data_IF_597856019822
#
_entry.id   IF_597856019822
#
_cell.length_a   1.000
_cell.length_b   1.000
_cell.length_c   1.000
_cell.angle_alpha   90.00
_cell.angle_beta   90.00
_cell.angle_gamma   90.00
#
_symmetry.space_group_name_H-M   'P 1'
#
loop_
_entity.id
_entity.type
_entity.pdbx_description
1 polymer ?
#
# COMPACT_ATOMS: atom_id res chain seq x y z
N UNK A 1 19.64 -3.57 32.34
CA UNK A 1 19.05 -4.64 31.12
C UNK A 1 18.26 -3.81 30.56
N UNK A 2 18.17 -3.11 29.66
CA UNK A 2 16.92 -2.65 28.63
C UNK A 2 16.33 -3.69 27.73
N UNK A 3 15.45 -4.77 28.31
CA UNK A 3 14.75 -5.13 27.44
C UNK A 3 14.00 -4.44 26.91
N UNK A 4 14.49 -3.57 26.18
CA UNK A 4 13.03 -3.00 25.03
C UNK A 4 13.14 -3.73 23.93
N UNK A 5 11.62 -4.75 24.20
CA UNK A 5 11.14 -5.79 23.07
C UNK A 5 11.64 -4.59 21.91
N UNK A 6 12.46 -4.99 20.87
CA UNK A 6 12.55 -4.36 19.72
C UNK A 6 11.46 -5.11 18.99
N UNK A 7 10.49 -3.38 18.61
CA UNK A 7 9.54 -3.47 17.61
C UNK A 7 9.75 -4.44 16.09
N UNK A 8 8.88 -5.37 16.35
CA UNK A 8 8.94 -6.35 15.12
C UNK A 8 8.81 -5.71 13.91
N UNK A 9 8.29 -4.26 13.66
CA UNK A 9 7.83 -3.69 12.47
C UNK A 9 9.44 -2.66 12.23
N UNK A 10 9.87 -3.65 11.17
CA UNK A 10 11.40 -3.09 10.35
C UNK A 10 10.74 -2.74 9.38
N UNK A 11 10.08 -2.97 8.50
CA UNK A 11 9.47 -2.81 7.20
C UNK A 11 7.93 -2.91 6.69
N UNK A 12 7.66 -2.33 6.70
CA UNK A 12 6.44 -1.88 6.61
C UNK A 12 5.93 -1.70 5.03
N UNK A 13 5.45 -2.06 4.72
CA UNK A 13 4.85 -2.81 3.12
C UNK A 13 2.84 -2.15 2.88
N UNK A 14 2.93 -1.08 2.09
CA UNK A 14 1.58 -0.28 1.79
C UNK A 14 1.25 -0.60 0.28
N UNK A 15 0.32 -1.39 0.74
CA UNK A 15 0.18 -1.89 -0.77
C UNK A 15 -1.30 -0.54 -1.48
N UNK A 16 -0.75 -0.03 -2.76
CA UNK A 16 -1.93 0.56 -3.70
C UNK A 16 -1.88 -0.13 -4.95
N UNK A 17 -3.11 0.24 -5.09
CA UNK A 17 -3.85 0.50 -6.88
C UNK A 17 -4.25 2.32 -6.81
N UNK A 18 -3.64 3.05 -6.61
CA UNK A 18 -4.22 4.65 -6.53
C UNK A 18 -6.06 4.68 -5.91
N UNK A 19 -6.51 4.09 -5.78
CA UNK A 19 -7.96 3.97 -5.18
C UNK A 19 -8.47 5.26 -4.08
N UNK A 20 -9.33 5.98 -3.64
CA UNK A 20 -9.64 6.27 -2.44
C UNK A 20 -9.26 5.65 -1.61
N UNK A 21 -9.62 4.51 -1.11
CA UNK A 21 -9.45 3.61 0.48
C UNK A 21 -7.73 3.38 0.54
N UNK A 22 -7.21 3.20 -0.77
CA UNK A 22 -5.93 3.15 -0.42
C UNK A 22 -5.08 4.67 0.05
N UNK A 23 -5.64 5.45 -0.44
CA UNK A 23 -5.39 6.58 -0.14
C UNK A 23 -4.82 7.04 1.38
N UNK A 24 -6.28 6.27 1.96
CA UNK A 24 -7.30 6.65 3.11
C UNK A 24 -5.75 5.75 4.43
N UNK A 25 -5.37 4.21 3.36
CA UNK A 25 -4.77 3.08 4.13
C UNK A 25 -3.23 3.85 4.17
N UNK A 26 -2.88 4.42 3.49
CA UNK A 26 -1.52 5.25 3.22
C UNK A 26 -1.04 6.02 4.57
N UNK A 27 -1.91 6.92 5.26
CA UNK A 27 -2.01 7.47 6.48
C UNK A 27 -1.87 6.56 7.55
N UNK A 28 -2.53 5.14 7.48
CA UNK A 28 -2.13 4.36 8.65
C UNK A 28 -0.69 3.56 8.32
N UNK A 29 0.29 3.93 7.00
CA UNK A 29 1.06 3.23 6.59
C UNK A 29 2.24 3.97 7.54
N UNK A 30 2.16 5.59 7.44
CA UNK A 30 2.64 6.44 7.68
C UNK A 30 2.74 6.29 8.82
N UNK A 31 1.81 6.26 9.52
CA UNK A 31 1.48 6.09 11.37
C UNK A 31 2.69 5.75 12.16
N UNK A 32 1.98 4.09 11.73
CA UNK A 32 3.35 2.94 11.69
C UNK A 32 4.67 3.31 11.43
N UNK A 33 4.98 3.73 10.54
CA UNK A 33 6.42 4.01 9.99
C UNK A 33 6.89 5.14 11.42
N UNK A 34 6.05 6.02 11.89
CA UNK A 34 6.04 7.41 12.61
C UNK A 34 6.75 6.73 14.23
N UNK A 35 5.29 5.58 14.45
CA UNK A 35 5.47 5.36 15.77
C UNK A 35 6.90 4.29 16.06
N UNK A 36 7.72 3.69 14.72
CA UNK A 36 8.44 3.20 14.95
C UNK A 36 10.18 3.55 14.32
N UNK A 37 10.86 4.79 14.80
CA UNK A 37 11.75 5.58 14.49
C UNK A 37 12.75 4.55 13.75
N UNK A 38 13.26 4.63 12.53
CA UNK A 38 14.35 4.01 12.00
C UNK A 38 13.72 2.80 10.99
N UNK A 39 12.51 2.54 11.02
CA UNK A 39 11.75 1.67 10.10
C UNK A 39 12.01 1.81 8.93
N UNK A 40 11.66 1.34 7.35
CA UNK A 40 11.09 1.76 6.19
C UNK A 40 9.71 1.43 5.72
N UNK A 41 9.38 3.00 5.38
CA UNK A 41 7.72 2.58 3.89
C UNK A 41 8.25 1.90 3.13
N UNK A 42 7.61 1.09 2.87
CA UNK A 42 7.52 1.20 1.32
C UNK A 42 6.46 0.96 0.48
N UNK A 43 6.52 1.48 -0.42
CA UNK A 43 5.34 1.40 -1.49
C UNK A 43 5.27 0.68 -2.49
N UNK A 44 4.23 -0.26 -2.57
CA UNK A 44 3.89 -1.75 -3.37
C UNK A 44 3.29 -0.74 -4.40
N UNK A 45 2.75 -0.86 -5.91
CA UNK A 45 1.77 -1.23 -7.02
C UNK A 45 2.32 -2.48 -7.49
N UNK A 46 1.24 -2.89 -7.49
CA UNK A 46 0.99 -4.31 -8.91
C UNK A 46 0.16 -3.81 -10.32
N UNK A 47 1.09 -3.87 -10.72
CA UNK A 47 0.61 -3.68 -12.85
C UNK A 47 -0.15 -5.27 -13.14
N UNK A 48 -1.27 -5.00 -13.65
CA UNK A 48 -1.96 -6.18 -13.85
C UNK A 48 -1.78 -6.78 -15.32
N UNK A 49 -1.34 -8.24 -15.08
CA UNK A 49 -0.70 -8.62 -16.15
C UNK A 49 -1.34 -8.17 -17.90
N UNK A 50 -2.58 -8.04 -17.62
CA UNK A 50 -2.69 -7.65 -18.74
C UNK A 50 -2.73 -6.15 -19.43
N UNK A 51 -2.83 -5.28 -18.66
CA UNK A 51 -2.14 -4.24 -18.84
C UNK A 51 -0.65 -3.90 -19.28
N UNK A 52 -0.10 -4.75 -18.62
CA UNK A 52 1.39 -5.11 -18.81
C UNK A 52 1.25 -5.77 -20.79
N UNK A 53 0.56 -6.65 -20.88
CA UNK A 53 0.36 -6.68 -22.28
C UNK A 53 0.04 -6.00 -23.41
N UNK A 54 -0.87 -5.10 -22.63
CA UNK A 54 -1.57 -3.85 -24.11
C UNK A 54 -0.31 -3.12 -23.74
N UNK A 55 0.43 -2.26 -23.02
CA UNK A 55 1.66 -1.79 -23.12
C UNK A 55 2.47 -2.63 -23.94
N UNK A 56 2.95 -3.51 -23.98
CA UNK A 56 3.95 -4.34 -24.50
C UNK A 56 3.46 -4.52 -26.61
N UNK A 57 1.87 -4.86 -26.93
CA UNK A 57 1.41 -4.92 -27.79
C UNK A 57 1.11 -3.47 -28.81
N UNK A 58 1.23 -2.71 -27.96
CA UNK A 58 1.31 -0.59 -28.65
C UNK A 58 2.17 -0.31 -28.32
N UNK A 59 3.01 -0.82 -27.94
CA UNK A 59 4.23 0.04 -27.96
C UNK A 59 6.33 -0.89 -28.57
N UNK A 60 5.60 -1.28 -29.53
CA UNK A 60 6.47 -2.26 -30.44
C UNK A 60 7.68 -1.62 -30.91
N UNK A 61 7.83 -0.13 -30.47
CA UNK A 61 8.81 0.40 -31.02
C UNK A 61 10.01 1.48 -29.57
N UNK A 62 9.53 1.20 -28.23
CA UNK A 62 10.09 1.17 -26.99
C UNK A 62 10.94 -0.17 -26.35
N UNK A 63 11.96 0.08 -26.49
CA UNK A 63 13.04 -1.15 -26.12
C UNK A 63 12.73 -1.03 -24.38
N UNK A 64 11.94 -0.30 -23.51
CA UNK A 64 11.82 -0.45 -21.98
C UNK A 64 10.42 -0.37 -21.83
N UNK A 65 9.80 -1.14 -21.93
CA UNK A 65 8.15 -0.94 -20.85
C UNK A 65 8.25 -0.44 -19.76
N UNK A 66 9.44 -1.63 -19.36
CA UNK A 66 9.72 -1.49 -17.81
C UNK A 66 9.82 -0.19 -17.08
N UNK A 67 11.03 0.83 -17.80
CA UNK A 67 11.14 2.27 -17.79
C UNK A 67 9.99 3.23 -17.79
N UNK A 68 9.14 3.24 -18.96
CA UNK A 68 8.00 4.20 -18.96
C UNK A 68 7.06 3.52 -17.73
N UNK A 69 6.96 2.18 -17.30
CA UNK A 69 5.93 1.93 -16.37
C UNK A 69 6.17 2.25 -14.94
N UNK A 70 7.61 2.50 -14.98
CA UNK A 70 8.34 2.99 -13.97
C UNK A 70 8.28 4.51 -13.76
N UNK A 71 8.55 5.53 -14.64
CA UNK A 71 8.45 6.61 -14.88
C UNK A 71 6.92 7.11 -14.42
N UNK A 72 5.61 6.40 -14.80
CA UNK A 72 4.12 6.73 -14.17
C UNK A 72 3.82 6.30 -13.06
N UNK A 73 4.62 5.38 -12.89
CA UNK A 73 4.01 5.59 -11.18
C UNK A 73 4.70 6.07 -9.84
N UNK A 74 5.77 6.53 -10.44
CA UNK A 74 7.35 7.54 -9.91
C UNK A 74 6.08 8.59 -10.18
N UNK A 75 5.93 9.32 -10.96
CA UNK A 75 5.15 10.78 -11.34
C UNK A 75 3.73 10.43 -10.57
N UNK A 76 2.69 9.68 -10.19
CA UNK A 76 1.71 8.89 -9.56
C UNK A 76 1.87 9.39 -8.47
N UNK A 77 3.16 8.76 -7.61
CA UNK A 77 3.51 8.52 -6.05
C UNK A 77 3.91 9.75 -5.82
N UNK A 78 4.87 10.55 -6.92
CA UNK A 78 5.50 11.96 -6.51
C UNK A 78 4.16 13.14 -6.24
N UNK A 79 3.30 12.95 -6.84
CA UNK A 79 1.58 13.66 -6.84
C UNK A 79 0.71 13.16 -5.70
N UNK A 80 0.89 12.19 -5.72
CA UNK A 80 -0.23 11.58 -4.81
C UNK A 80 0.25 11.16 -2.66
N UNK A 81 1.68 10.54 -3.10
CA UNK A 81 2.02 9.68 -1.79
C UNK A 81 3.02 10.94 -1.38
N UNK A 82 4.34 11.09 -1.88
CA UNK A 82 5.24 11.61 -1.55
C UNK A 82 5.38 12.78 -1.10
N UNK A 83 4.75 13.70 -1.03
CA UNK A 83 4.35 14.72 0.00
C UNK A 83 3.51 15.12 1.24
N UNK A 84 2.67 13.60 1.57
CA UNK A 84 2.65 13.36 2.53
C UNK A 84 3.57 12.23 3.46
N UNK A 85 4.69 12.22 3.15
CA UNK A 85 5.84 11.16 4.09
C UNK A 85 6.36 12.19 4.29
N UNK A 86 6.42 12.12 6.57
CA UNK A 86 7.09 12.84 6.78
C UNK A 86 8.61 12.89 6.75
N UNK A 87 9.40 14.41 6.75
CA UNK A 87 10.83 14.43 7.14
C UNK A 87 11.06 13.50 7.96
N UNK A 88 12.23 12.48 7.12
CA UNK A 88 12.95 11.72 8.43
C UNK A 88 12.35 9.96 8.19
N UNK A 89 11.22 9.98 7.59
CA UNK A 89 10.63 8.54 7.39
C UNK A 89 11.71 8.02 5.77
N UNK A 90 12.21 6.68 5.71
CA UNK A 90 12.83 6.11 4.78
C UNK A 90 11.20 5.73 4.01
N UNK A 91 11.53 5.97 2.59
CA UNK A 91 10.75 5.56 1.56
C UNK A 91 10.96 5.05 0.46
N UNK A 92 10.61 3.73 0.23
CA UNK A 92 10.81 3.36 -1.21
C UNK A 92 9.53 2.95 -1.88
N UNK A 93 9.79 3.33 -2.98
CA UNK A 93 9.02 2.87 -4.17
C UNK A 93 9.10 2.15 -5.09
N UNK A 94 8.26 0.40 -4.82
CA UNK A 94 8.10 -0.16 -5.77
C UNK A 94 7.24 -0.43 -6.70
N UNK A 95 7.10 -1.75 -7.71
CA UNK A 95 6.37 -2.07 -8.34
C UNK A 95 6.72 -3.42 -9.12
N UNK A 96 5.63 -4.13 -9.55
CA UNK A 96 5.65 -5.33 -10.19
C UNK A 96 4.69 -5.35 -10.50
N UNK A 97 4.87 -6.65 -11.95
CA UNK A 97 4.10 -6.89 -13.01
C UNK A 97 3.36 -8.20 -12.79
N UNK A 98 2.27 -8.79 -13.04
CA UNK A 98 1.16 -9.88 -12.75
C UNK A 98 0.43 -9.72 -11.78
N UNK A 99 -0.12 -10.89 -11.00
CA UNK A 99 -1.42 -10.77 -10.75
C UNK A 99 -1.24 -10.10 -9.06
N UNK A 100 -1.92 -9.35 -8.84
CA UNK A 100 -2.06 -8.71 -7.70
C UNK A 100 -1.37 -9.06 -6.60
N UNK A 101 -2.25 -10.26 -5.48
CA UNK A 101 -2.03 -10.55 -4.22
C UNK A 101 -0.82 -11.83 -4.54
N UNK A 102 -1.03 -12.29 -5.43
CA UNK A 102 0.77 -13.28 -5.62
C UNK A 102 1.76 -12.23 -5.53
N UNK A 103 2.11 -11.01 -6.21
CA UNK A 103 3.02 -10.66 -5.95
C UNK A 103 3.53 -9.15 -5.14
N UNK A 104 2.07 -9.63 -4.31
CA UNK A 104 2.22 -8.52 -2.79
C UNK A 104 2.99 -9.29 -1.96
N UNK A 105 2.68 -11.35 -1.83
CA UNK A 105 2.79 -12.05 -0.99
C UNK A 105 4.24 -12.34 -1.57
N UNK A 106 4.94 -12.41 -3.01
CA UNK A 106 5.89 -13.25 -2.58
C UNK A 106 7.14 -11.71 -2.71
N UNK A 107 6.36 -10.62 -2.74
CA UNK A 107 7.16 -9.11 -2.33
C UNK A 107 7.13 -9.19 -0.67
N UNK A 108 6.54 -9.39 -0.17
CA UNK A 108 6.22 -9.48 1.60
C UNK A 108 7.05 -10.84 1.95
N UNK A 109 7.44 -11.85 1.41
CA UNK A 109 8.43 -13.14 1.78
C UNK A 109 9.93 -12.50 1.40
N UNK A 110 10.28 -12.28 0.33
CA UNK A 110 11.35 -11.84 -0.31
C UNK A 110 12.09 -11.00 0.38
N UNK A 111 10.96 -9.63 0.69
CA UNK A 111 12.03 -8.48 1.31
C UNK A 111 11.66 -8.38 2.91
N UNK A 112 11.57 -9.78 3.76
CA UNK A 112 11.19 -9.55 4.90
C UNK A 112 10.50 -8.55 5.51
N UNK A 113 9.27 -8.75 5.00
CA UNK A 113 8.10 -7.67 5.45
C UNK A 113 7.68 -7.95 6.51
N UNK A 114 7.20 -7.06 7.97
CA UNK A 114 6.61 -7.06 9.11
C UNK A 114 5.43 -6.81 9.55
N UNK A 115 4.76 -6.06 8.21
CA UNK A 115 3.55 -5.24 8.41
C UNK A 115 3.22 -5.33 7.23
N UNK A 116 2.01 -5.32 6.45
CA UNK A 116 1.37 -5.10 4.98
C UNK A 116 -0.02 -4.00 5.76
N UNK A 117 -0.04 -3.13 5.14
CA UNK A 117 -1.04 -2.25 5.44
C UNK A 117 -1.89 -1.55 3.81
N UNK A 118 -3.13 -2.31 4.00
CA UNK A 118 -4.08 -2.24 2.57
C UNK A 118 -5.44 -1.87 2.71
N UNK A 119 -6.03 -1.61 1.93
CA UNK A 119 -7.17 -0.84 1.87
C UNK A 119 -8.26 -1.77 1.46
N UNK A 120 -9.30 -2.19 2.41
CA UNK A 120 -10.19 -3.19 2.38
C UNK A 120 -10.59 -3.20 0.75
N UNK A 121 -11.17 -1.98 0.60
CA UNK A 121 -11.78 -2.24 -1.04
C UNK A 121 -10.76 -1.26 -2.23
N UNK A 122 -10.91 -1.96 -3.20
CA UNK A 122 -10.12 -1.46 -4.61
C UNK A 122 -10.95 -0.86 -5.72
N UNK A 123 -10.57 -0.59 -7.04
CA UNK A 123 -11.32 -0.22 -8.08
C UNK A 123 -12.34 -1.25 -8.58
N UNK A 124 -11.96 -2.29 -8.86
CA UNK A 124 -13.08 -3.06 -8.76
C UNK A 124 -13.93 -3.99 -7.98
N UNK A 125 -14.31 -3.12 -6.70
CA UNK A 125 -15.61 -3.32 -5.98
C UNK A 125 -16.52 -2.92 -6.08
N UNK A 126 -17.34 -3.39 -6.80
CA UNK A 126 -18.67 -2.97 -7.10
C UNK A 126 -19.48 -3.83 -6.27
N UNK A 127 -20.56 -3.31 -5.53
CA UNK A 127 -21.88 -3.56 -4.60
C UNK A 127 -21.29 -3.94 -3.53
N UNK A 128 -22.12 -4.83 -2.56
CA UNK A 128 -21.89 -4.96 -0.96
C UNK A 128 -20.87 -6.05 -0.49
N UNK A 129 -19.78 -6.02 -1.15
CA UNK A 129 -18.34 -7.16 -0.92
C UNK A 129 -17.91 -6.46 0.48
N UNK A 130 -17.69 -7.14 1.51
CA UNK A 130 -17.01 -6.65 2.79
C UNK A 130 -15.71 -7.08 2.55
N UNK A 131 -14.79 -7.60 1.54
CA UNK A 131 -13.58 -7.31 1.13
C UNK A 131 -13.22 -7.68 -0.21
N UNK A 132 -12.45 -6.82 -0.61
CA UNK A 132 -11.80 -7.27 -1.96
C UNK A 132 -10.99 -8.01 -2.18
N UNK A 133 -11.43 -8.83 -3.75
CA UNK A 133 -10.65 -10.39 -3.81
C UNK A 133 -8.96 -10.15 -3.22
N UNK A 134 -8.37 -9.14 -3.96
CA UNK A 134 -7.14 -9.20 -3.49
C UNK A 134 -6.62 -9.01 -1.40
N UNK A 135 -7.34 -8.49 -1.13
CA UNK A 135 -7.36 -7.83 0.28
C UNK A 135 -7.59 -8.89 0.81
N UNK A 136 -8.56 -9.94 0.60
CA UNK A 136 -9.04 -11.19 1.41
C UNK A 136 -7.78 -12.34 1.18
N UNK A 137 -7.54 -12.33 0.11
CA UNK A 137 -6.11 -13.63 -0.16
C UNK A 137 -5.23 -12.83 0.38
N UNK A 138 -4.78 -11.69 0.42
CA UNK A 138 -3.64 -11.24 1.62
C UNK A 138 -3.59 -11.36 2.81
N UNK A 139 -4.75 -10.80 3.63
CA UNK A 139 -5.22 -11.07 4.61
C UNK A 139 -4.71 -12.42 5.02
N UNK A 140 -5.37 -13.59 3.93
CA UNK A 140 -5.28 -14.85 4.35
C UNK A 140 -4.13 -15.43 4.23
N UNK A 141 -2.83 -15.57 3.42
CA UNK A 141 -1.38 -15.67 3.39
C UNK A 141 -0.55 -14.85 3.39
N UNK A 142 -0.56 -13.98 3.82
CA UNK A 142 0.69 -13.28 4.29
C UNK A 142 1.19 -13.86 5.42
N UNK A 143 2.70 -13.76 5.31
CA UNK A 143 4.12 -14.23 6.04
C UNK A 143 4.10 -13.23 7.64
N UNK A 144 3.23 -12.22 7.37
CA UNK A 144 3.27 -11.17 8.40
C UNK A 144 1.90 -10.73 8.99
N UNK A 145 1.69 -9.74 10.10
CA UNK A 145 0.86 -9.17 10.16
C UNK A 145 0.09 -7.99 8.81
N UNK A 146 -1.21 -8.03 8.68
CA UNK A 146 -2.09 -7.01 7.96
C UNK A 146 -2.80 -5.95 8.47
N UNK A 147 -2.90 -5.03 8.71
CA UNK A 147 -3.56 -3.84 8.77
C UNK A 147 -4.81 -3.55 7.56
N UNK A 148 -6.08 -4.08 7.36
CA UNK A 148 -7.05 -3.79 6.46
C UNK A 148 -7.64 -2.55 6.92
N UNK A 149 -7.49 -1.46 6.41
CA UNK A 149 -8.22 -0.43 6.51
C UNK A 149 -9.57 0.04 5.82
N UNK A 150 -10.99 0.00 6.57
CA UNK A 150 -11.91 0.15 5.75
C UNK A 150 -12.25 1.76 5.02
N UNK A 151 -12.66 1.95 4.07
CA UNK A 151 -12.98 2.76 3.41
C UNK A 151 -13.93 4.08 4.18
N UNK A 152 -15.07 3.41 5.09
CA UNK A 152 -15.43 4.29 5.80
C UNK A 152 -15.48 5.01 6.80
N UNK A 153 -13.73 4.44 7.43
CA UNK A 153 -12.97 4.66 8.50
C UNK A 153 -13.02 6.26 8.93
N UNK A 154 -12.91 6.85 7.69
CA UNK A 154 -12.56 8.71 7.78
C UNK A 154 -13.75 9.22 8.20
N UNK A 155 -14.87 8.42 8.10
CA UNK A 155 -16.69 9.18 8.45
C UNK A 155 -16.62 9.09 10.13
N UNK A 156 -16.03 7.81 10.32
CA UNK A 156 -16.27 7.35 11.99
C UNK A 156 -15.57 8.52 12.51
N UNK A 157 -14.29 8.50 12.21
CA UNK A 157 -13.46 9.40 12.54
C UNK A 157 -14.02 10.95 12.64
N UNK A 158 -14.46 11.32 11.99
CA UNK A 158 -14.72 12.74 11.94
C UNK A 158 -15.96 13.45 12.64
N UNK A 159 -16.70 11.88 12.92
CA UNK A 159 -18.03 11.91 13.70
C UNK A 159 -17.63 12.12 14.96
N UNK A 160 -16.53 11.13 15.61
CA UNK A 160 -16.09 11.00 16.62
C UNK A 160 -15.65 12.74 17.52
N UNK A 161 -14.86 13.08 16.46
CA UNK A 161 -14.06 14.36 16.51
C UNK A 161 -15.23 15.80 16.72
N UNK A 162 -16.20 15.87 15.83
CA UNK A 162 -17.15 16.40 16.34
C UNK A 162 -18.35 16.07 17.33
N UNK A 163 -17.85 14.88 18.10
CA UNK A 163 -18.73 14.45 19.22
C UNK A 163 -18.04 14.99 20.09
N UNK A 164 -16.83 15.21 20.35
CA UNK A 164 -16.04 15.45 21.50
C UNK A 164 -16.01 17.38 21.24
N UNK A 165 -16.45 18.11 21.08
CA UNK A 165 -16.72 19.38 21.29
C UNK A 165 -18.25 20.08 21.46
N UNK A 166 -19.18 18.70 22.39
CA UNK A 166 -20.50 19.49 22.70
C UNK A 166 -20.20 18.93 24.45
N UNK A 167 -19.70 19.53 24.86
CA UNK A 167 -19.59 19.84 26.75
C UNK A 167 -18.65 21.10 26.73
#
# INVERSE_FOLDING_TARGET
>A
MDNATESPYQRILFCTDFSANADLAFEFAVDATQRRPGSELILLHVIPEPDAQFWKTYLYEVDDVDSKARADIDRKVAETYTPRVPNGVRFRVEFRIGRDYIKILEFAEQEDVDLIVIGRQGHSSFGTVLFGNVTERVARKAPCPVLVVPMDYEKRLAARKGASHVD
#
